data_IF_941223057860
#
_entry.id   IF_941223057860
#
_cell.length_a   1.000
_cell.length_b   1.000
_cell.length_c   1.000
_cell.angle_alpha   90.00
_cell.angle_beta   90.00
_cell.angle_gamma   90.00
#
_symmetry.space_group_name_H-M   'P 1'
#
loop_
_entity.id
_entity.type
_entity.pdbx_description
1 polymer ?
#
# COMPACT_ATOMS: atom_id res chain seq x y z
N UNK A 1 17.17 -16.53 -20.38
CA UNK A 1 15.90 -16.98 -21.84
C UNK A 1 14.99 -17.80 -21.31
N UNK A 2 15.41 -18.82 -20.67
CA UNK A 2 14.21 -20.05 -19.99
C UNK A 2 12.76 -19.05 -19.34
N UNK A 3 13.45 -18.08 -18.50
CA UNK A 3 12.32 -17.33 -17.92
C UNK A 3 11.23 -16.16 -18.54
N UNK A 4 11.82 -16.23 -20.09
CA UNK A 4 10.60 -14.90 -20.66
C UNK A 4 9.82 -16.32 -21.41
N UNK A 5 10.19 -17.04 -21.77
CA UNK A 5 9.21 -18.19 -22.42
C UNK A 5 8.22 -19.05 -21.83
N UNK A 6 8.29 -18.61 -20.16
CA UNK A 6 7.30 -19.44 -19.45
C UNK A 6 6.21 -18.28 -19.36
N UNK A 7 6.65 -16.91 -19.25
CA UNK A 7 5.83 -15.81 -19.03
C UNK A 7 4.43 -15.67 -19.93
N UNK A 8 5.38 -15.98 -21.17
CA UNK A 8 3.80 -15.99 -22.44
C UNK A 8 3.02 -17.07 -22.69
N UNK A 9 2.95 -17.87 -21.28
CA UNK A 9 2.09 -19.13 -21.71
C UNK A 9 0.76 -18.52 -20.58
N UNK A 10 0.71 -17.48 -20.01
CA UNK A 10 -0.26 -17.47 -18.77
C UNK A 10 -0.78 -16.11 -19.47
N UNK A 11 -2.45 -16.52 -19.83
CA UNK A 11 -3.33 -15.37 -20.27
C UNK A 11 -3.64 -14.32 -19.32
N UNK A 12 -3.49 -14.85 -18.17
CA UNK A 12 -4.39 -13.75 -16.73
C UNK A 12 -2.90 -13.12 -15.82
N UNK A 13 -3.01 -11.51 -16.35
CA UNK A 13 -1.95 -10.38 -16.00
C UNK A 13 -1.65 -10.55 -14.36
N UNK A 14 -3.00 -11.05 -13.73
CA UNK A 14 -2.39 -11.33 -12.28
C UNK A 14 -1.88 -12.78 -11.96
N UNK A 15 -1.78 -13.64 -12.82
CA UNK A 15 -0.60 -14.50 -12.27
C UNK A 15 0.63 -14.81 -12.79
N UNK A 16 0.66 -13.73 -13.73
CA UNK A 16 1.89 -13.31 -14.33
C UNK A 16 3.37 -12.27 -13.29
N UNK A 17 2.84 -11.69 -12.49
CA UNK A 17 2.59 -10.38 -11.07
C UNK A 17 2.52 -11.99 -10.40
N UNK A 18 1.77 -12.81 -10.09
CA UNK A 18 2.40 -13.78 -8.93
C UNK A 18 4.09 -14.23 -9.07
N UNK A 19 3.71 -14.73 -10.31
CA UNK A 19 5.10 -15.29 -10.41
C UNK A 19 6.07 -14.37 -10.49
N UNK A 20 6.15 -13.15 -11.21
CA UNK A 20 7.40 -12.37 -10.89
C UNK A 20 7.71 -11.91 -9.64
N UNK A 21 6.41 -11.83 -8.50
CA UNK A 21 6.82 -11.12 -7.35
C UNK A 21 7.22 -12.16 -6.37
N UNK A 22 7.17 -13.82 -6.65
CA UNK A 22 7.51 -14.65 -5.96
C UNK A 22 8.74 -15.04 -6.22
N UNK A 23 9.71 -15.28 -7.68
CA UNK A 23 10.84 -15.08 -7.87
C UNK A 23 11.63 -13.94 -7.90
N UNK A 24 11.32 -12.88 -7.45
CA UNK A 24 11.85 -11.61 -7.21
C UNK A 24 11.81 -11.56 -5.58
N UNK A 25 10.77 -12.07 -4.73
CA UNK A 25 11.28 -12.22 -3.41
C UNK A 25 12.59 -13.26 -2.74
N UNK A 26 13.36 -13.71 -3.59
CA UNK A 26 14.09 -14.88 -3.12
C UNK A 26 13.58 -16.04 -2.10
N UNK A 27 12.40 -15.59 -2.03
CA UNK A 27 11.78 -17.01 -0.90
C UNK A 27 11.96 -18.28 -1.33
N UNK A 28 12.30 -19.33 -1.04
CA UNK A 28 12.46 -20.36 -1.06
C UNK A 28 11.14 -20.99 -1.31
N UNK A 29 11.40 -22.20 -1.71
CA UNK A 29 9.71 -22.46 -2.20
C UNK A 29 9.07 -23.30 -0.91
N UNK A 30 9.61 -24.10 -0.16
CA UNK A 30 8.99 -24.35 0.84
C UNK A 30 9.96 -23.78 2.32
N UNK A 31 9.11 -23.37 3.50
CA UNK A 31 10.19 -23.28 4.60
C UNK A 31 10.65 -24.04 5.31
N UNK A 32 10.12 -24.88 5.23
CA UNK A 32 10.58 -26.26 6.25
C UNK A 32 11.60 -26.90 4.94
N UNK A 33 13.07 -27.35 5.58
CA UNK A 33 13.66 -28.07 4.84
C UNK A 33 13.05 -29.95 4.88
N UNK A 34 12.37 -30.29 5.95
CA UNK A 34 12.18 -31.87 5.76
C UNK A 34 10.59 -31.98 6.35
N UNK A 35 10.15 -33.38 5.88
CA UNK A 35 8.84 -33.33 5.77
C UNK A 35 8.09 -33.17 5.05
N UNK A 36 6.66 -33.52 4.64
CA UNK A 36 5.56 -33.49 3.85
C UNK A 36 5.39 -31.96 3.32
N UNK A 37 5.19 -31.94 2.54
CA UNK A 37 5.60 -30.77 1.54
C UNK A 37 4.02 -30.62 0.81
N UNK A 38 3.12 -30.22 1.31
CA UNK A 38 1.96 -29.99 0.59
C UNK A 38 1.43 -28.81 -0.80
N UNK A 39 2.04 -27.54 0.24
CA UNK A 39 2.22 -26.46 -0.67
C UNK A 39 3.24 -25.53 -0.91
N UNK A 40 3.65 -25.04 -1.56
CA UNK A 40 4.44 -24.15 -2.13
C UNK A 40 4.42 -22.53 -1.10
N UNK A 41 5.37 -22.22 -0.97
CA UNK A 41 5.15 -20.49 -0.63
C UNK A 41 4.77 -19.69 -1.67
N UNK A 42 4.94 -19.63 -2.68
CA UNK A 42 4.21 -19.39 -4.34
C UNK A 42 2.77 -19.52 -4.27
N UNK A 43 2.22 -20.75 -3.89
CA UNK A 43 0.57 -21.39 -3.62
C UNK A 43 0.49 -20.53 -2.58
N UNK A 44 1.32 -20.60 -1.14
CA UNK A 44 0.41 -19.95 -0.07
C UNK A 44 0.56 -17.96 -0.24
N UNK A 45 1.59 -17.40 -0.69
CA UNK A 45 1.53 -15.96 -0.95
C UNK A 45 0.53 -15.92 -2.20
N UNK A 46 0.47 -16.43 -3.20
CA UNK A 46 -0.78 -16.11 -4.08
C UNK A 46 -2.26 -16.41 -3.80
N UNK A 47 -2.27 -16.83 -2.76
CA UNK A 47 -4.16 -17.64 -2.26
C UNK A 47 -3.98 -16.55 -1.22
N UNK A 48 -3.29 -16.15 -0.48
CA UNK A 48 -3.25 -14.95 0.40
C UNK A 48 -3.73 -14.00 -0.15
N UNK A 49 -3.07 -13.36 -1.06
CA UNK A 49 -3.67 -11.67 -1.95
C UNK A 49 -4.51 -12.26 -2.91
N UNK A 50 -5.43 -13.52 -3.52
CA UNK A 50 -6.29 -13.97 -3.50
C UNK A 50 -7.29 -13.59 -2.45
N UNK A 51 -7.49 -14.03 -1.94
CA UNK A 51 -8.48 -13.63 -0.57
C UNK A 51 -8.16 -12.68 0.29
N UNK A 52 -7.45 -11.59 -0.06
CA UNK A 52 -7.33 -10.62 0.36
C UNK A 52 -8.33 -9.51 -0.75
N UNK A 53 -8.10 -9.70 -1.98
CA UNK A 53 -8.81 -9.31 -2.58
C UNK A 53 -9.89 -9.16 -3.09
N UNK A 54 -10.28 -10.53 -2.66
CA UNK A 54 -12.33 -11.05 -2.87
C UNK A 54 -13.03 -10.82 -1.63
N UNK A 55 -12.00 -10.09 -0.64
CA UNK A 55 -12.59 -9.44 0.64
C UNK A 55 -13.38 -10.46 1.35
N UNK A 56 -14.21 -11.13 1.00
CA UNK A 56 -15.24 -12.58 1.74
C UNK A 56 -14.44 -13.06 2.81
N UNK A 57 -15.44 -13.60 3.63
CA UNK A 57 -15.12 -14.33 4.78
C UNK A 57 -13.99 -15.43 4.26
N UNK A 58 -13.12 -16.18 5.09
CA UNK A 58 -12.62 -17.31 4.98
C UNK A 58 -13.44 -18.30 4.71
N UNK A 59 -14.41 -18.90 4.86
CA UNK A 59 -14.88 -19.88 4.47
C UNK A 59 -15.48 -19.38 3.20
N UNK A 60 -15.90 -18.69 2.82
CA UNK A 60 -16.51 -18.20 1.38
C UNK A 60 -15.66 -18.10 0.55
N UNK A 61 -14.93 -17.83 0.94
CA UNK A 61 -13.52 -17.45 0.23
C UNK A 61 -12.93 -19.28 -0.71
N UNK A 62 -13.02 -20.23 0.51
CA UNK A 62 -12.63 -21.37 0.27
C UNK A 62 -13.74 -21.85 -1.11
N UNK A 63 -14.80 -21.62 -0.59
CA UNK A 63 -15.91 -22.43 -1.41
C UNK A 63 -15.69 -22.02 -2.83
N UNK A 64 -15.63 -20.83 -2.62
CA UNK A 64 -15.62 -19.91 -3.80
C UNK A 64 -14.58 -20.20 -5.21
N UNK A 65 -12.76 -20.27 -4.30
CA UNK A 65 -12.37 -20.96 -4.53
C UNK A 65 -12.20 -22.11 -5.26
N UNK A 66 -12.98 -23.29 -4.58
CA UNK A 66 -12.99 -24.76 -5.35
C UNK A 66 -13.45 -24.95 -6.50
N UNK A 67 -14.40 -24.20 -6.95
CA UNK A 67 -14.81 -23.85 -8.44
C UNK A 67 -14.29 -22.99 -9.41
N UNK A 68 -13.06 -22.55 -8.59
CA UNK A 68 -12.84 -21.47 -9.28
C UNK A 68 -11.37 -21.86 -10.25
N UNK A 69 -10.92 -21.28 -11.25
CA UNK A 69 -9.57 -22.01 -12.56
C UNK A 69 -7.97 -21.69 -11.78
N UNK A 70 -8.20 -20.51 -10.41
CA UNK A 70 -7.13 -20.58 -9.66
C UNK A 70 -6.33 -21.42 -9.25
N UNK A 71 -7.47 -22.53 -8.52
CA UNK A 71 -6.95 -23.87 -8.14
C UNK A 71 -5.75 -24.56 -9.16
N UNK A 72 -6.17 -24.24 -10.51
CA UNK A 72 -5.12 -25.50 -11.39
C UNK A 72 -4.09 -24.35 -11.88
N UNK A 73 -4.43 -22.82 -12.13
CA UNK A 73 -3.51 -22.17 -12.30
C UNK A 73 -2.34 -21.89 -11.57
N UNK A 74 -2.71 -21.85 -9.88
CA UNK A 74 -1.46 -22.03 -9.06
C UNK A 74 -0.96 -23.04 -9.04
N UNK A 75 -1.30 -24.38 -9.60
CA UNK A 75 -0.92 -25.80 -9.84
C UNK A 75 -1.51 -26.53 -7.85
N UNK A 76 -2.33 -26.49 -7.86
CA UNK A 76 -3.16 -26.92 -6.22
C UNK A 76 -3.40 -28.09 -7.00
N UNK A 77 -2.68 -29.30 -5.78
CA UNK A 77 -3.55 -30.63 -6.15
C UNK A 77 -4.67 -30.96 -5.21
N UNK A 78 -5.04 -30.11 -4.10
CA UNK A 78 -5.77 -30.44 -3.04
C UNK A 78 -6.32 -28.45 -2.69
N UNK A 79 -7.08 -28.32 -2.40
CA UNK A 79 -7.84 -26.86 -2.29
C UNK A 79 -7.22 -27.17 -0.62
N UNK A 80 -7.10 -25.86 -0.09
CA UNK A 80 -6.61 -25.75 1.15
C UNK A 80 -7.62 -25.72 2.13
N UNK A 81 -7.80 -26.14 3.44
CA UNK A 81 -9.05 -25.66 3.97
C UNK A 81 -9.09 -24.04 4.69
N UNK A 82 -9.77 -23.56 5.29
CA UNK A 82 -10.09 -22.21 5.89
C UNK A 82 -9.18 -22.03 7.21
N UNK A 83 -9.13 -23.28 8.05
CA UNK A 83 -8.07 -23.25 8.94
C UNK A 83 -6.44 -23.04 8.48
N UNK A 84 -6.40 -23.94 7.15
CA UNK A 84 -5.18 -24.07 6.87
C UNK A 84 -4.41 -22.29 6.23
N UNK A 85 -5.53 -22.28 5.50
CA UNK A 85 -5.57 -20.60 4.95
C UNK A 85 -5.56 -19.14 6.06
N UNK A 86 -6.15 -19.56 7.48
CA UNK A 86 -5.77 -18.50 8.79
C UNK A 86 -4.48 -19.04 8.89
N UNK A 87 -3.86 -20.23 9.01
CA UNK A 87 -2.75 -20.85 9.57
C UNK A 87 -1.17 -20.30 8.78
N UNK A 88 -1.81 -20.19 7.48
CA UNK A 88 -0.81 -19.41 6.35
C UNK A 88 -0.62 -18.05 6.78
N UNK A 89 -1.38 -17.19 7.08
CA UNK A 89 -1.61 -15.59 7.32
C UNK A 89 -0.99 -15.28 8.72
N UNK A 90 -0.98 -16.34 9.46
CA UNK A 90 -0.09 -16.52 10.79
C UNK A 90 1.51 -16.55 10.47
N UNK A 91 1.64 -17.47 9.70
CA UNK A 91 2.74 -17.98 9.24
C UNK A 91 3.92 -16.99 8.80
N UNK A 92 3.14 -16.09 8.11
CA UNK A 92 4.13 -15.10 7.18
C UNK A 92 4.62 -13.82 8.08
N UNK A 93 5.86 -13.77 8.80
CA UNK A 93 5.94 -12.49 9.71
C UNK A 93 5.90 -11.29 8.95
N UNK A 94 5.45 -10.25 9.63
CA UNK A 94 5.46 -8.49 9.08
C UNK A 94 7.26 -8.52 8.24
N UNK A 95 8.14 -8.66 8.49
CA UNK A 95 9.51 -8.37 7.79
C UNK A 95 9.57 -9.69 6.62
N UNK A 96 9.17 -10.52 6.26
CA UNK A 96 8.39 -11.10 4.66
C UNK A 96 7.41 -10.55 4.45
N UNK A 97 6.67 -9.84 4.59
CA UNK A 97 5.38 -9.16 4.11
C UNK A 97 5.89 -7.88 3.51
N UNK A 98 7.04 -6.75 4.59
CA UNK A 98 7.15 -5.92 3.82
C UNK A 98 8.07 -6.27 2.58
N UNK A 99 9.09 -7.19 2.77
CA UNK A 99 9.91 -7.81 1.69
C UNK A 99 9.40 -8.17 0.39
N UNK A 100 8.09 -8.55 0.57
CA UNK A 100 7.38 -8.85 -0.53
C UNK A 100 6.82 -7.41 -1.06
N UNK A 101 6.07 -6.46 -0.20
CA UNK A 101 5.59 -5.51 -0.78
C UNK A 101 6.85 -4.35 -1.21
N UNK A 102 8.37 -4.32 -0.96
CA UNK A 102 9.22 -3.88 -1.42
C UNK A 102 9.07 -4.34 -3.00
N UNK A 103 9.26 -5.17 -3.22
CA UNK A 103 9.21 -5.30 -4.72
C UNK A 103 8.15 -4.80 -5.68
N UNK A 104 7.33 -4.22 -5.50
CA UNK A 104 5.85 -3.24 -6.08
C UNK A 104 6.21 -2.21 -5.69
N UNK A 105 6.82 -1.75 -5.42
CA UNK A 105 7.13 -0.08 -4.72
C UNK A 105 7.18 0.54 -6.58
N UNK A 106 7.18 1.69 -6.41
CA UNK A 106 7.22 2.28 -7.79
C UNK A 106 9.05 2.73 -7.59
N UNK A 107 9.80 2.40 -8.90
CA UNK A 107 11.36 2.37 -8.75
C UNK A 107 11.96 3.84 -8.73
N UNK A 108 11.00 4.82 -8.99
CA UNK A 108 11.56 6.29 -9.36
C UNK A 108 10.73 7.27 -9.32
N UNK A 109 10.12 7.64 -7.87
CA UNK A 109 9.12 8.36 -7.70
C UNK A 109 9.88 9.91 -7.64
N UNK A 110 9.41 10.51 -8.13
CA UNK A 110 9.87 11.90 -8.10
C UNK A 110 9.24 13.17 -7.27
N UNK A 111 7.79 13.18 -7.37
CA UNK A 111 6.70 13.77 -7.07
C UNK A 111 5.43 12.74 -6.28
N UNK A 112 5.80 13.03 -5.02
CA UNK A 112 4.90 12.12 -3.85
C UNK A 112 4.22 12.91 -2.72
N UNK A 113 2.84 11.88 -2.07
CA UNK A 113 2.17 12.79 -0.89
C UNK A 113 2.45 11.91 0.23
N UNK A 114 2.17 12.15 0.93
CA UNK A 114 2.42 11.70 2.45
C UNK A 114 0.47 12.36 2.95
N UNK A 115 0.04 11.70 3.69
CA UNK A 115 -1.50 11.44 4.70
C UNK A 115 -1.75 10.28 5.67
N UNK A 116 -2.47 10.91 6.76
CA UNK A 116 -3.00 10.43 7.32
C UNK A 116 -4.45 9.40 7.24
N UNK A 117 -5.14 8.38 7.04
CA UNK A 117 -6.39 8.02 7.16
C UNK A 117 -6.70 6.92 8.44
N UNK A 118 -8.01 6.95 8.73
CA UNK A 118 -8.20 6.05 9.92
C UNK A 118 -9.31 5.28 9.24
N UNK A 119 -9.13 4.12 9.87
CA UNK A 119 -9.81 2.82 9.50
C UNK A 119 -10.65 2.43 10.79
N UNK A 120 -11.82 1.89 10.97
CA UNK A 120 -12.30 1.56 11.46
C UNK A 120 -12.22 -0.31 11.97
N UNK A 121 -12.97 -0.81 13.24
CA UNK A 121 -12.23 -2.09 13.56
C UNK A 121 -13.50 -2.49 12.88
N UNK A 122 -13.95 -3.97 12.42
CA UNK A 122 -15.07 -5.05 12.30
C UNK A 122 -15.67 -4.92 13.95
N UNK A 123 -15.02 -5.61 14.76
CA UNK A 123 -15.36 -6.30 15.83
C UNK A 123 -15.60 -4.98 16.91
N UNK A 124 -15.81 -3.67 16.52
CA UNK A 124 -16.67 -2.52 17.49
C UNK A 124 -18.08 -2.78 17.42
N UNK A 125 -18.40 -2.31 18.92
CA UNK A 125 -19.78 -2.42 19.06
C UNK A 125 -20.02 -0.77 19.45
N UNK A 126 -20.18 0.14 17.92
CA UNK A 126 -21.11 1.28 18.20
C UNK A 126 -22.55 1.59 19.47
N UNK A 127 -23.08 0.06 19.39
CA UNK A 127 -24.01 0.50 21.06
C UNK A 127 -23.46 0.52 22.31
N UNK A 128 -22.30 -0.50 22.20
CA UNK A 128 -22.07 -0.58 23.92
C UNK A 128 -21.15 0.44 23.66
N UNK A 129 -20.10 0.98 22.95
CA UNK A 129 -19.30 2.57 23.55
C UNK A 129 -20.22 3.85 23.61
N UNK A 130 -21.62 3.96 22.46
CA UNK A 130 -22.68 5.12 23.34
C UNK A 130 -23.53 4.54 24.80
N UNK A 131 -23.31 3.55 25.26
CA UNK A 131 -24.34 2.90 26.43
C UNK A 131 -23.17 3.45 27.83
N UNK A 132 -21.70 3.33 27.04
CA UNK A 132 -20.30 3.60 28.15
C UNK A 132 -19.73 4.71 28.03
N UNK A 133 -20.54 5.73 27.04
CA UNK A 133 -20.32 7.15 27.11
C UNK A 133 -18.53 7.47 26.60
N UNK A 134 -17.89 6.63 25.83
CA UNK A 134 -16.47 6.54 25.09
C UNK A 134 -17.02 7.40 23.82
N UNK A 135 -16.75 8.48 24.47
CA UNK A 135 -16.67 9.67 22.87
C UNK A 135 -15.52 9.35 21.77
N UNK A 136 -14.80 9.08 22.40
CA UNK A 136 -13.70 9.09 21.40
C UNK A 136 -13.70 7.57 21.20
N UNK A 137 -13.77 7.09 19.70
CA UNK A 137 -13.34 5.33 19.29
C UNK A 137 -11.60 5.29 18.73
N UNK A 138 -11.38 4.06 19.59
CA UNK A 138 -10.39 3.31 19.20
C UNK A 138 -10.52 3.10 17.67
N UNK A 139 -9.76 3.38 16.86
CA UNK A 139 -9.59 3.39 15.22
C UNK A 139 -8.02 3.30 15.09
N UNK A 140 -7.20 2.35 14.02
CA UNK A 140 -6.39 2.34 14.08
C UNK A 140 -6.17 3.55 12.55
N UNK A 141 -5.17 4.41 12.66
CA UNK A 141 -4.22 5.26 12.02
C UNK A 141 -3.87 4.77 10.78
N UNK A 142 -3.67 4.88 9.70
CA UNK A 142 -3.19 4.30 8.56
C UNK A 142 -2.37 5.48 7.85
N UNK A 143 -0.78 5.60 7.87
CA UNK A 143 -0.26 6.70 7.36
C UNK A 143 0.56 5.96 6.04
N UNK A 144 0.31 6.73 4.64
CA UNK A 144 0.75 6.54 3.23
C UNK A 144 1.75 7.45 3.24
N UNK A 145 2.65 6.79 2.49
CA UNK A 145 3.66 7.62 1.49
C UNK A 145 3.22 6.99 -0.04
N UNK A 146 3.11 8.05 -0.68
CA UNK A 146 2.53 7.46 -2.47
C UNK A 146 3.17 8.60 -3.00
N UNK A 147 3.26 7.44 -4.49
CA UNK A 147 3.61 8.50 -5.55
C UNK A 147 2.73 8.43 -6.51
N UNK A 148 2.74 10.29 -7.05
CA UNK A 148 1.60 11.06 -7.67
C UNK A 148 1.61 10.32 -9.08
N UNK A 149 2.55 10.03 -9.29
CA UNK A 149 2.47 9.45 -11.09
C UNK A 149 1.80 7.78 -11.07
N UNK A 150 2.32 6.77 -10.71
CA UNK A 150 2.07 5.85 -10.47
C UNK A 150 0.65 5.30 -9.90
N UNK A 151 0.29 6.29 -8.82
CA UNK A 151 -0.77 6.05 -7.47
C UNK A 151 0.02 4.58 -6.61
N UNK A 152 1.03 4.26 -6.58
CA UNK A 152 0.90 3.21 -6.01
C UNK A 152 2.03 3.80 -4.65
N UNK A 153 1.92 2.71 -3.71
CA UNK A 153 2.22 3.41 -2.17
C UNK A 153 3.52 3.09 -2.28
N UNK A 154 3.83 4.10 -1.82
CA UNK A 154 6.30 3.78 -1.32
C UNK A 154 6.50 2.92 -0.22
N UNK A 155 5.37 3.79 0.84
CA UNK A 155 5.35 2.98 2.06
C UNK A 155 4.10 3.48 2.98
N UNK A 156 3.84 2.61 3.92
CA UNK A 156 3.19 2.74 5.15
C UNK A 156 2.89 2.38 6.43
N UNK A 157 2.47 2.82 7.34
CA UNK A 157 2.45 2.48 8.59
C UNK A 157 0.54 2.20 9.49
N UNK A 158 0.82 1.59 10.21
CA UNK A 158 -0.21 1.64 10.69
C UNK A 158 -0.54 0.76 12.43
N UNK A 159 -1.09 2.00 12.97
CA UNK A 159 -0.83 2.99 14.27
C UNK A 159 -2.20 1.89 15.35
N UNK A 160 -2.66 1.16 16.36
CA UNK A 160 -4.05 1.08 16.61
C UNK A 160 -3.88 2.41 17.92
N UNK A 161 -3.33 3.40 17.85
CA UNK A 161 -3.23 4.37 19.12
C UNK A 161 -3.21 5.94 18.27
N UNK A 162 -3.60 7.12 18.77
CA UNK A 162 -3.35 8.01 18.41
C UNK A 162 -1.66 8.40 18.35
N UNK A 163 -1.21 8.76 17.22
CA UNK A 163 0.15 8.83 16.50
C UNK A 163 0.37 10.07 16.13
N UNK A 164 0.98 11.19 16.29
CA UNK A 164 1.07 12.83 15.45
C UNK A 164 1.77 12.30 14.27
N UNK A 165 1.31 13.23 12.89
CA UNK A 165 0.88 12.38 11.76
C UNK A 165 2.82 12.83 11.31
N UNK A 166 3.62 13.22 11.91
CA UNK A 166 5.26 14.08 11.76
C UNK A 166 5.65 12.76 12.04
N UNK A 167 5.27 11.28 13.08
CA UNK A 167 6.09 10.27 13.48
C UNK A 167 6.17 9.55 12.54
N UNK A 168 5.15 9.25 11.90
CA UNK A 168 5.06 8.62 10.17
C UNK A 168 6.15 8.92 9.29
N UNK A 169 5.71 10.49 9.09
CA UNK A 169 6.88 11.07 8.04
C UNK A 169 7.59 10.83 8.45
N UNK A 170 8.70 10.83 9.62
CA UNK A 170 10.03 11.08 9.88
C UNK A 170 10.64 9.38 9.75
N UNK A 171 9.44 8.64 9.67
CA UNK A 171 10.10 7.02 9.61
C UNK A 171 9.97 6.57 8.14
N UNK A 172 9.10 7.09 7.57
CA UNK A 172 8.85 6.80 6.20
C UNK A 172 10.27 8.03 5.47
N UNK A 173 10.28 8.70 5.47
CA UNK A 173 11.96 9.42 5.48
C UNK A 173 13.45 8.69 5.53
N UNK A 174 13.01 8.46 6.93
CA UNK A 174 14.27 6.99 7.39
C UNK A 174 14.40 5.89 6.38
N UNK A 175 13.33 5.25 5.78
CA UNK A 175 13.38 4.26 5.42
C UNK A 175 13.39 4.12 4.31
N UNK A 176 13.25 5.38 3.22
CA UNK A 176 13.26 5.12 1.64
C UNK A 176 14.32 6.50 1.20
N UNK A 177 14.96 6.22 -0.14
CA UNK A 177 15.58 7.11 -0.36
C UNK A 177 14.92 8.33 -0.94
N UNK A 178 15.41 9.60 -0.96
CA UNK A 178 14.33 11.19 -0.67
C UNK A 178 15.43 11.70 -2.14
N UNK A 179 16.33 11.13 -2.47
CA UNK A 179 17.21 11.97 -3.52
C UNK A 179 16.12 12.39 -4.53
N UNK A 180 16.04 13.52 -5.00
CA UNK A 180 15.37 14.34 -6.13
C UNK A 180 13.82 13.81 -5.68
N UNK A 181 13.34 13.59 -4.49
CA UNK A 181 11.87 13.69 -4.36
C UNK A 181 11.38 14.72 -3.97
N UNK A 182 10.10 14.95 -4.57
CA UNK A 182 9.77 16.00 -3.85
C UNK A 182 8.20 15.64 -3.19
N UNK A 183 8.20 16.29 -1.80
CA UNK A 183 6.86 15.43 -0.88
C UNK A 183 5.80 16.56 -0.47
N UNK A 184 4.75 16.00 -0.88
CA UNK A 184 3.51 17.01 -0.96
C UNK A 184 2.66 16.29 0.32
N UNK A 185 2.30 17.52 1.27
CA UNK A 185 2.00 17.09 2.43
C UNK A 185 0.66 18.38 3.06
N UNK A 186 -0.50 17.73 3.90
CA UNK A 186 -1.02 18.89 4.20
C UNK A 186 -0.27 19.69 5.39
N UNK A 187 -1.27 20.78 6.02
CA UNK A 187 -0.30 21.49 6.82
C UNK A 187 -0.31 20.73 8.47
N UNK A 188 -0.92 19.75 8.79
CA UNK A 188 -0.71 19.11 9.91
C UNK A 188 0.96 18.29 9.73
N UNK A 189 1.70 18.54 9.02
CA UNK A 189 3.07 18.08 8.70
C UNK A 189 4.34 19.54 8.65
N UNK A 190 3.84 20.55 8.62
CA UNK A 190 4.45 22.12 8.57
C UNK A 190 5.16 22.20 9.62
N UNK A 191 6.23 21.18 9.90
CA UNK A 191 7.16 21.64 10.88
C UNK A 191 8.91 21.45 9.92
N UNK A 192 9.55 22.63 10.56
CA UNK A 192 10.88 23.36 10.08
C UNK A 192 11.75 21.79 10.34
N UNK A 193 12.00 21.17 11.26
CA UNK A 193 12.65 20.07 11.45
C UNK A 193 12.01 19.00 10.27
N UNK A 194 10.74 18.71 10.18
CA UNK A 194 10.72 17.47 9.04
C UNK A 194 11.18 18.18 7.71
N UNK A 195 11.05 19.16 7.21
CA UNK A 195 11.96 19.81 6.22
C UNK A 195 13.34 19.79 5.97
N UNK A 196 14.20 20.60 7.13
CA UNK A 196 15.29 19.88 7.23
C UNK A 196 16.04 18.77 6.79
N UNK A 197 15.16 17.78 7.81
CA UNK A 197 15.23 16.10 7.77
C UNK A 197 15.36 15.71 6.22
N UNK A 198 14.14 15.93 5.50
CA UNK A 198 13.74 15.77 4.36
C UNK A 198 14.45 16.49 3.48
N UNK A 199 15.61 17.54 3.02
CA UNK A 199 16.52 18.73 2.40
C UNK A 199 17.74 17.92 2.64
N UNK A 200 18.10 17.23 4.69
CA UNK A 200 19.37 16.34 4.40
C UNK A 200 19.72 15.48 3.72
N UNK A 201 18.29 14.77 3.01
CA UNK A 201 18.77 13.30 2.61
C UNK A 201 18.36 13.63 0.91
N UNK A 202 18.26 14.86 0.35
CA UNK A 202 18.17 15.24 -1.07
C UNK A 202 17.03 15.55 -1.48
N UNK A 203 15.67 15.70 -0.45
CA UNK A 203 14.52 15.68 -1.30
C UNK A 203 13.96 17.21 -0.92
N UNK A 204 12.57 17.61 -1.21
CA UNK A 204 12.00 18.87 -0.82
C UNK A 204 10.58 18.56 -0.41
N UNK A 205 10.20 19.12 0.99
CA UNK A 205 8.69 19.25 1.59
C UNK A 205 8.06 20.40 1.06
N UNK A 206 6.84 20.44 0.63
CA UNK A 206 5.78 20.96 0.85
C UNK A 206 4.62 20.93 1.70
N UNK A 207 4.57 21.78 2.70
CA UNK A 207 3.49 21.54 3.42
C UNK A 207 2.81 22.63 3.69
N UNK A 208 1.45 23.46 3.50
CA UNK A 208 1.18 24.80 3.83
C UNK A 208 1.19 25.37 5.23
N UNK A 209 1.41 26.55 5.37
CA UNK A 209 2.03 26.60 6.65
C UNK A 209 0.77 27.20 7.54
N UNK A 210 0.88 26.30 8.31
CA UNK A 210 -0.21 26.04 9.89
C UNK A 210 -0.45 27.50 10.63
N UNK A 211 -1.38 28.34 10.30
CA UNK A 211 -1.47 29.48 11.00
C UNK A 211 -1.74 29.04 12.50
N UNK A 212 -0.92 29.49 13.26
CA UNK A 212 -0.72 29.59 14.89
C UNK A 212 -1.52 30.36 15.51
N UNK A 213 -2.88 30.28 15.88
CA UNK A 213 -4.17 30.85 16.19
C UNK A 213 -4.12 32.28 15.42
N UNK A 214 -5.24 32.67 15.37
CA UNK A 214 -5.92 34.09 15.25
C UNK A 214 -5.59 34.87 15.67
N UNK A 215 -4.74 34.73 17.55
CA UNK A 215 -4.40 35.71 18.19
C UNK A 215 -3.07 36.17 18.22
N UNK A 216 -2.42 34.83 17.57
CA UNK A 216 -0.59 35.18 17.17
C UNK A 216 -0.52 36.21 16.54
N UNK A 217 0.56 37.56 17.23
CA UNK A 217 0.74 38.62 16.05
C UNK A 217 1.80 38.30 15.23
N UNK A 218 2.86 36.97 15.26
CA UNK A 218 3.39 36.40 14.23
C UNK A 218 2.93 35.95 13.17
N UNK A 219 2.71 36.55 11.80
CA UNK A 219 1.53 36.39 11.05
C UNK A 219 2.85 35.68 9.82
N UNK A 220 4.35 35.35 10.03
CA UNK A 220 5.35 34.71 9.22
C UNK A 220 6.05 33.28 10.19
N UNK A 221 6.06 32.27 9.41
CA UNK A 221 6.97 31.43 10.11
C UNK A 221 8.24 32.12 10.00
N UNK A 222 9.37 31.30 11.40
CA UNK A 222 10.51 32.03 11.90
C UNK A 222 11.59 31.37 10.59
N UNK A 223 11.56 29.68 10.54
CA UNK A 223 11.99 28.84 9.73
C UNK A 223 12.21 28.98 8.41
N UNK A 224 13.10 28.83 7.73
CA UNK A 224 13.71 28.79 6.50
C UNK A 224 13.38 28.26 5.25
N UNK A 225 12.94 26.68 5.47
CA UNK A 225 11.75 26.08 5.04
C UNK A 225 10.61 26.69 4.90
N UNK A 226 9.98 26.24 5.62
CA UNK A 226 8.50 27.27 6.45
C UNK A 226 8.25 28.40 5.51
N UNK A 227 9.44 29.17 5.46
CA UNK A 227 9.44 30.49 4.35
C UNK A 227 8.63 30.10 3.22
N UNK A 228 9.68 29.24 2.68
CA UNK A 228 9.39 28.92 1.58
C UNK A 228 8.06 28.53 0.54
N UNK A 229 7.29 27.55 2.24
CA UNK A 229 5.98 27.31 1.83
C UNK A 229 5.36 28.30 1.74
N UNK A 230 4.89 29.96 1.73
CA UNK A 230 4.02 30.72 1.93
C UNK A 230 3.71 30.68 0.55
N UNK A 231 4.39 30.40 -0.67
CA UNK A 231 4.08 30.19 -1.84
C UNK A 231 4.24 28.55 -2.12
N UNK A 232 3.25 28.14 -2.81
CA UNK A 232 3.15 26.37 -2.50
C UNK A 232 3.24 26.91 -4.10
N UNK A 233 3.88 25.35 -5.02
CA UNK A 233 4.20 25.62 -6.21
C UNK A 233 2.61 25.16 -7.39
N UNK A 234 2.91 25.40 -8.67
CA UNK A 234 1.74 25.36 -8.87
C UNK A 234 1.12 23.60 -8.99
N UNK A 235 1.80 22.57 -8.44
CA UNK A 235 1.56 21.67 -8.79
C UNK A 235 1.33 20.75 -7.32
N UNK A 236 1.31 22.26 -6.32
CA UNK A 236 0.77 21.51 -5.01
C UNK A 236 -0.30 20.69 -5.54
N UNK A 237 -1.71 21.25 -6.08
CA UNK A 237 -3.07 20.46 -5.94
C UNK A 237 -2.39 18.88 -6.14
N UNK A 238 -1.27 18.47 -6.76
CA UNK A 238 -1.72 16.79 -7.06
C UNK A 238 -1.28 16.09 -5.64
N UNK A 239 -1.13 16.55 -4.43
CA UNK A 239 -1.33 16.19 -2.87
C UNK A 239 -2.61 15.72 -2.90
N UNK A 240 -3.57 16.05 -3.74
CA UNK A 240 -5.44 15.36 -3.97
C UNK A 240 -5.00 13.65 -4.35
N UNK A 241 -4.17 13.24 -5.18
CA UNK A 241 -3.67 12.18 -5.28
C UNK A 241 -3.81 10.99 -4.14
N UNK A 242 -3.26 11.48 -3.10
CA UNK A 242 -3.43 10.74 -2.20
C UNK A 242 -4.62 10.32 -1.43
N UNK A 243 -5.73 10.95 -1.52
CA UNK A 243 -7.27 11.13 -1.15
C UNK A 243 -8.08 10.41 -1.51
N UNK A 244 -7.63 10.42 -3.12
CA UNK A 244 -7.80 9.51 -4.33
C UNK A 244 -7.90 8.10 -3.84
N UNK A 245 -6.46 7.68 -3.44
CA UNK A 245 -5.57 6.40 -2.93
C UNK A 245 -6.52 6.01 -1.75
N UNK A 246 -6.32 6.78 -0.77
CA UNK A 246 -7.10 6.71 0.65
C UNK A 246 -8.76 5.74 0.27
N UNK A 247 -9.24 6.72 -0.77
CA UNK A 247 -10.48 6.16 -0.66
C UNK A 247 -11.00 4.99 -1.70
N UNK A 248 -9.95 5.04 -2.45
CA UNK A 248 -9.79 3.67 -3.27
C UNK A 248 -10.25 2.35 -2.93
N UNK A 249 -8.73 2.40 -1.99
CA UNK A 249 -8.26 1.53 -0.64
C UNK A 249 -9.77 1.01 0.14
N UNK A 250 -9.95 2.54 0.72
CA UNK A 250 -11.44 1.58 1.95
C UNK A 250 -12.81 1.07 1.02
N UNK A 251 -12.53 2.00 -0.56
CA UNK A 251 -14.06 1.45 -1.10
C UNK A 251 -13.47 0.19 -1.56
N UNK A 252 -12.53 -0.45 -2.19
CA UNK A 252 -12.22 -1.06 -3.10
C UNK A 252 -11.18 -2.35 -2.11
N UNK A 253 -10.80 -2.40 -1.41
CA UNK A 253 -9.74 -3.47 -0.71
C UNK A 253 -10.28 -3.77 1.13
N UNK A 254 -10.37 -2.33 1.29
CA UNK A 254 -10.47 -2.39 3.13
C UNK A 254 -11.35 -1.50 3.56
N UNK A 255 -12.93 -1.77 3.57
CA UNK A 255 -13.99 -0.94 4.38
C UNK A 255 -13.33 -0.84 6.15
N UNK A 256 -13.13 -2.11 6.60
CA UNK A 256 -12.61 -2.32 7.59
C UNK A 256 -11.88 -3.12 8.74
N UNK A 257 -11.05 -2.96 9.51
CA UNK A 257 -9.89 -4.44 9.97
C UNK A 257 -11.01 -5.23 10.36
N UNK A 258 -10.53 -6.34 10.24
CA UNK A 258 -11.48 -7.47 10.59
C UNK A 258 -10.79 -8.23 11.60
N UNK A 259 -9.38 -8.05 11.79
CA UNK A 259 -8.73 -8.95 12.63
C UNK A 259 -9.03 -8.26 13.97
N UNK A 260 -8.84 -9.27 15.54
CA UNK A 260 -9.21 -8.85 16.79
C UNK A 260 -7.84 -8.61 17.33
N UNK A 261 -6.09 -8.89 17.14
CA UNK A 261 -4.94 -8.46 17.72
C UNK A 261 -4.63 -7.16 16.29
N UNK A 262 -4.12 -6.40 17.41
CA UNK A 262 -3.11 -5.41 16.35
C UNK A 262 -2.19 -5.59 15.85
N UNK A 263 -1.13 -6.99 16.13
CA UNK A 263 -1.12 -7.78 15.20
C UNK A 263 -1.46 -7.95 13.62
N UNK A 264 -2.05 -9.17 13.86
CA UNK A 264 -3.01 -9.39 12.54
C UNK A 264 -3.83 -8.09 12.11
N UNK A 265 -3.74 -6.97 12.62
CA UNK A 265 -4.65 -6.07 11.63
C UNK A 265 -3.71 -5.55 10.79
N UNK A 266 -2.37 -5.50 11.59
CA UNK A 266 -0.78 -4.75 10.74
C UNK A 266 -0.53 -5.70 9.78
N UNK A 267 -0.69 -6.61 9.38
CA UNK A 267 -0.66 -8.20 8.83
C UNK A 267 -2.14 -7.98 7.89
N UNK A 268 -3.00 -7.56 7.91
CA UNK A 268 -4.15 -7.68 7.51
C UNK A 268 -3.80 -6.36 6.36
N UNK A 269 -3.36 -5.19 7.10
CA UNK A 269 -3.51 -4.36 6.22
C UNK A 269 -2.05 -4.42 5.05
N UNK A 270 -0.76 -4.55 5.91
CA UNK A 270 0.38 -5.14 4.95
C UNK A 270 -0.17 -5.96 3.52
N UNK A 271 -0.89 -7.01 3.68
CA UNK A 271 -0.94 -7.73 2.33
C UNK A 271 -2.47 -7.07 1.71
N UNK A 272 -2.67 -6.04 2.39
CA UNK A 272 -3.67 -5.38 1.34
C UNK A 272 -3.35 -4.36 0.33
N UNK A 273 -1.42 -3.63 1.25
CA UNK A 273 -1.10 -2.60 0.33
C UNK A 273 -0.47 -3.52 -0.57
N UNK A 274 0.15 -4.38 -0.71
CA UNK A 274 0.36 -5.52 -1.74
C UNK A 274 -0.72 -5.98 -2.70
N UNK A 275 -2.00 -6.43 -2.65
CA UNK A 275 -3.09 -6.45 -3.23
C UNK A 275 -3.29 -5.07 -3.87
N UNK A 276 -3.47 -3.62 -3.24
CA UNK A 276 -3.41 -2.83 -3.93
C UNK A 276 -2.11 -2.14 -5.45
N UNK A 277 -0.80 -2.39 -4.34
CA UNK A 277 -0.13 -2.29 -5.80
C UNK A 277 0.48 -3.30 -6.82
N UNK A 278 0.33 -4.67 -6.46
CA UNK A 278 -0.41 -5.54 -7.77
C UNK A 278 -1.29 -4.72 -9.05
N UNK A 279 -2.33 -4.69 -8.01
CA UNK A 279 -3.73 -3.68 -9.05
C UNK A 279 -3.47 -2.61 -10.00
N UNK A 280 -2.38 -2.15 -9.31
CA UNK A 280 -1.89 -0.70 -9.80
C UNK A 280 -1.30 -1.01 -10.90
N UNK A 281 -0.34 -1.58 -10.48
CA UNK A 281 1.20 -2.78 -11.46
C UNK A 281 0.08 -2.63 -12.88
N UNK A 282 -0.91 -3.70 -12.79
CA UNK A 282 -1.46 -4.60 -14.10
C UNK A 282 -2.51 -3.10 -15.10
N UNK A 283 -2.79 -2.20 -13.87
CA UNK A 283 -3.93 -1.23 -14.58
C UNK A 283 -3.03 0.01 -15.07
N UNK A 284 -1.31 -0.21 -14.84
CA UNK A 284 -0.71 0.97 -15.27
C UNK A 284 -0.13 0.23 -16.64
N UNK A 285 0.20 -1.25 -16.55
CA UNK A 285 0.75 -1.61 -18.06
C UNK A 285 0.00 -1.90 -18.86
N UNK A 286 -1.78 -1.61 -18.53
CA UNK A 286 -2.99 -1.66 -19.94
C UNK A 286 -2.91 -0.57 -20.56
N UNK A 287 -2.59 0.22 -19.32
CA UNK A 287 -2.67 1.92 -19.84
C UNK A 287 -1.50 2.08 -20.93
N UNK A 288 -0.29 2.09 -20.66
CA UNK A 288 0.30 2.09 -21.14
C UNK A 288 0.42 1.24 -22.75
N UNK A 289 0.12 -0.08 -22.42
CA UNK A 289 -0.14 -0.35 -23.98
C UNK A 289 -1.04 0.38 -24.89
N UNK A 290 -2.38 0.71 -24.44
CA UNK A 290 -3.15 1.54 -25.06
C UNK A 290 -2.13 2.77 -25.63
N UNK A 291 -1.51 3.31 -24.99
CA UNK A 291 -1.14 4.44 -25.31
C UNK A 291 0.09 4.70 -26.41
N UNK A 292 0.81 3.49 -26.01
CA UNK A 292 1.50 3.00 -27.21
C UNK A 292 1.19 3.04 -28.80
N UNK A 293 0.26 1.86 -28.43
CA UNK A 293 -1.27 1.79 -29.73
C UNK A 293 -1.91 2.45 -30.27
N UNK A 294 -1.98 3.90 -29.45
CA UNK A 294 -2.56 4.81 -30.37
C UNK A 294 -1.72 5.62 -30.50
N UNK A 295 -0.33 5.68 -30.67
CA UNK A 295 0.37 6.13 -30.97
C UNK A 295 0.88 5.89 -32.25
N UNK A 296 1.34 4.46 -32.13
CA UNK A 296 1.51 3.87 -33.21
C UNK A 296 0.41 3.62 -34.53
N UNK A 297 -0.81 3.88 -34.19
CA UNK A 297 -1.90 4.17 -35.24
C UNK A 297 -1.92 5.99 -35.43
N UNK A 298 -1.68 6.68 -35.10
CA UNK A 298 -1.07 7.84 -34.97
C UNK A 298 -0.15 8.32 -36.31
N UNK A 299 0.94 7.39 -35.84
CA UNK A 299 2.42 7.17 -36.97
C UNK A 299 1.70 6.45 -38.56
N UNK A 300 0.97 5.34 -38.13
CA UNK A 300 0.37 4.97 -39.42
C UNK A 300 -0.72 5.93 -40.33
N UNK A 301 -1.64 6.77 -39.66
CA UNK A 301 -1.88 7.59 -39.93
C UNK A 301 -1.40 8.77 -40.96
N UNK A 302 0.10 9.42 -40.95
CA UNK A 302 0.44 10.23 -40.97
C UNK A 302 2.11 10.11 -41.66
N UNK A 303 1.85 9.39 -41.87
CA UNK A 303 3.22 8.26 -42.98
C UNK A 303 2.13 7.74 -43.82
#
# INVERSE_FOLDING_TARGET
MVQSILINQYDNPMQVEFIKLFHSSGLPLHFNKTGYKDFTNYQRISFIILFRRNGKSLRNFVVEMSESKWISWLGFVRIPSKSTLHNWIKLFEMKTIKQLFNFLKPKFPTLTAIDGTGFDSFHRSRHYEKRVGFTKMPYAKADLFVDTATKKIIDFSLVNKHQHDIVAAKQFCRRNDLQDVTILCDGAYDCEELHRFVYDKGGKLFAPVRKINKRSLRKFPKGWFRKRCLELPDFFGKRNIIEAVNASLKKRFLNCLRRKTDLMKEKEFAWTMIVYNLTKTIENSKTGQKQLKYFFILILIFY
#
